data_IF_975797944397
#
_entry.id   IF_975797944397
#
_cell.length_a   1.000
_cell.length_b   1.000
_cell.length_c   1.000
_cell.angle_alpha   90.00
_cell.angle_beta   90.00
_cell.angle_gamma   90.00
#
_symmetry.space_group_name_H-M   'P 1'
#
loop_
_entity.id
_entity.type
_entity.pdbx_description
1 polymer ?
#
# COMPACT_ATOMS: atom_id res chain seq x y z
N UNK A 1 45.68 53.75 21.42
CA UNK A 1 45.18 52.73 21.87
C UNK A 1 44.23 52.37 22.75
N UNK A 2 44.83 53.14 24.43
CA UNK A 2 43.83 53.63 25.29
C UNK A 2 42.06 54.04 25.07
N UNK A 3 42.18 54.96 23.67
CA UNK A 3 40.82 55.08 23.30
C UNK A 3 40.54 53.79 22.37
N UNK A 4 40.73 52.87 22.25
CA UNK A 4 40.69 51.64 21.34
C UNK A 4 39.53 50.33 22.60
N UNK A 5 40.50 50.15 23.34
CA UNK A 5 40.72 49.14 24.77
C UNK A 5 40.63 49.84 26.02
N UNK A 6 39.98 49.41 27.16
CA UNK A 6 40.82 49.46 28.40
C UNK A 6 41.33 48.07 29.24
N UNK A 7 41.86 48.35 29.77
CA UNK A 7 42.22 46.87 30.66
C UNK A 7 40.67 46.50 31.55
N UNK A 8 40.88 45.45 31.07
CA UNK A 8 39.21 44.69 32.00
C UNK A 8 38.05 44.76 30.78
N UNK A 9 38.03 44.89 29.48
CA UNK A 9 37.65 44.93 28.49
C UNK A 9 37.53 43.60 27.73
N UNK A 10 36.32 43.12 27.71
CA UNK A 10 36.08 42.08 27.09
C UNK A 10 36.32 42.15 25.39
N UNK A 11 36.89 41.17 25.04
CA UNK A 11 37.83 41.49 23.13
C UNK A 11 37.40 40.27 22.40
N UNK A 12 37.28 40.26 21.28
CA UNK A 12 37.22 39.61 20.35
C UNK A 12 38.22 39.46 19.42
N UNK A 13 38.45 38.29 18.75
CA UNK A 13 39.82 38.24 17.48
C UNK A 13 38.77 38.96 16.22
N UNK A 14 39.37 39.22 15.76
CA UNK A 14 39.21 39.96 14.20
C UNK A 14 39.64 39.25 12.73
N UNK A 15 40.22 38.26 12.90
CA UNK A 15 40.99 37.25 11.91
C UNK A 15 40.73 36.16 12.00
N UNK A 16 40.96 35.35 10.83
CA UNK A 16 40.66 34.14 11.03
C UNK A 16 42.00 32.83 11.42
N UNK A 17 42.46 33.69 12.50
CA UNK A 17 43.62 33.23 13.45
C UNK A 17 43.33 32.85 14.98
N UNK A 18 42.63 33.01 15.22
CA UNK A 18 41.65 32.16 16.61
C UNK A 18 42.17 31.37 16.60
N UNK A 19 42.24 30.25 16.23
CA UNK A 19 42.75 28.86 16.59
C UNK A 19 43.92 28.87 17.07
N UNK A 20 45.03 29.69 16.13
CA UNK A 20 46.44 29.67 16.76
C UNK A 20 46.68 30.24 17.93
N UNK A 21 46.16 31.63 18.35
CA UNK A 21 45.53 32.60 19.65
C UNK A 21 45.77 31.79 20.58
N UNK A 22 44.27 30.79 20.51
CA UNK A 22 43.75 29.89 21.91
C UNK A 22 44.80 28.46 21.75
N UNK A 23 45.36 28.07 20.71
CA UNK A 23 46.17 26.88 20.32
C UNK A 23 47.43 27.54 21.44
N UNK A 24 48.14 28.68 21.10
CA UNK A 24 49.16 29.08 21.38
C UNK A 24 49.04 29.42 22.86
N UNK A 25 47.83 29.98 23.13
CA UNK A 25 47.68 30.03 24.94
C UNK A 25 47.50 29.00 25.72
N UNK A 26 46.64 27.78 25.15
CA UNK A 26 46.52 26.49 26.22
C UNK A 26 47.30 26.04 25.93
N UNK A 27 48.67 25.73 24.96
CA UNK A 27 49.99 25.01 25.05
C UNK A 27 50.88 25.43 26.00
N UNK A 28 50.98 27.07 26.13
CA UNK A 28 51.80 27.50 27.18
C UNK A 28 51.90 28.22 28.00
N UNK A 29 50.54 29.16 28.31
CA UNK A 29 50.08 29.55 29.40
C UNK A 29 48.89 29.10 30.07
N UNK A 30 48.26 28.05 29.96
CA UNK A 30 47.11 26.97 30.67
C UNK A 30 47.42 26.90 32.12
N UNK A 31 48.60 26.68 32.30
CA UNK A 31 49.02 26.09 33.72
C UNK A 31 48.72 26.83 34.52
N UNK A 32 49.01 28.37 34.31
CA UNK A 32 49.02 29.78 35.25
C UNK A 32 48.08 30.25 34.83
N UNK A 33 47.44 30.21 34.33
CA UNK A 33 45.99 31.33 34.21
C UNK A 33 44.85 30.37 33.48
N UNK A 34 44.41 29.27 33.33
CA UNK A 34 43.58 28.10 33.18
C UNK A 34 43.35 28.50 31.20
N UNK A 35 42.10 27.84 31.24
CA UNK A 35 41.79 27.77 29.37
C UNK A 35 41.26 29.11 28.84
N UNK A 36 41.84 29.34 27.83
CA UNK A 36 41.00 30.28 26.88
C UNK A 36 39.62 30.46 26.61
N UNK A 37 38.31 30.61 27.53
CA UNK A 37 37.27 30.51 26.69
C UNK A 37 36.76 32.17 26.67
N UNK A 38 37.12 32.83 27.31
CA UNK A 38 36.88 34.17 26.89
C UNK A 38 38.38 35.10 27.07
N UNK A 39 38.66 36.39 25.94
CA UNK A 39 40.14 37.04 26.36
C UNK A 39 39.51 38.65 26.42
N UNK A 40 40.16 38.54 27.39
CA UNK A 40 40.61 39.55 27.85
C UNK A 40 41.42 40.81 27.86
N UNK A 41 41.28 42.01 27.64
CA UNK A 41 42.42 43.01 27.74
C UNK A 41 42.72 43.70 29.20
N UNK A 42 43.95 42.66 28.99
CA UNK A 42 45.05 42.96 30.59
C UNK A 42 45.93 43.73 30.91
N UNK A 43 46.49 44.40 29.65
CA UNK A 43 47.48 45.66 29.99
C UNK A 43 48.10 45.82 28.16
N UNK A 44 48.48 46.82 27.98
CA UNK A 44 49.05 47.70 26.42
C UNK A 44 50.36 47.76 26.50
N UNK A 45 51.30 47.90 25.95
CA UNK A 45 52.71 48.01 25.13
C UNK A 45 52.32 48.65 24.01
N UNK A 46 52.66 49.82 23.29
CA UNK A 46 52.59 50.36 22.36
C UNK A 46 51.64 50.31 21.39
N UNK A 47 51.80 49.63 20.35
CA UNK A 47 50.79 49.05 19.08
C UNK A 47 50.40 47.68 20.36
N UNK A 48 50.34 46.72 21.04
CA UNK A 48 50.32 45.59 21.81
C UNK A 48 49.04 45.31 22.55
N UNK A 49 48.03 44.48 22.65
CA UNK A 49 47.43 44.24 23.65
C UNK A 49 47.90 42.92 24.68
N UNK A 50 47.98 42.96 26.03
CA UNK A 50 48.39 42.07 26.41
C UNK A 50 46.79 41.05 26.52
N UNK A 51 46.67 40.09 26.32
CA UNK A 51 45.67 38.63 26.64
C UNK A 51 45.13 38.62 28.14
N UNK A 52 44.43 38.05 28.93
CA UNK A 52 43.93 37.10 29.16
C UNK A 52 42.86 36.16 29.41
N UNK A 53 42.61 35.11 30.21
CA UNK A 53 41.48 34.56 30.00
C UNK A 53 40.47 34.50 30.93
N UNK A 54 40.90 36.05 31.90
CA UNK A 54 40.42 36.96 33.01
C UNK A 54 40.69 38.05 33.52
N UNK A 55 39.78 39.37 33.65
CA UNK A 55 40.44 40.36 34.44
C UNK A 55 41.75 40.55 35.00
N UNK A 56 42.12 41.35 34.65
CA UNK A 56 43.37 41.14 35.48
C UNK A 56 44.70 40.12 35.71
N UNK A 57 44.06 39.48 34.95
CA UNK A 57 45.17 38.18 34.37
C UNK A 57 46.27 38.28 34.10
N UNK A 58 47.43 37.86 33.64
CA UNK A 58 48.33 37.94 32.84
C UNK A 58 48.37 37.06 31.66
N UNK A 59 49.42 37.01 30.56
CA UNK A 59 49.17 36.74 29.29
C UNK A 59 50.50 37.35 28.05
N UNK A 60 50.22 36.79 26.76
CA UNK A 60 51.10 37.21 25.97
C UNK A 60 49.83 38.22 25.12
N UNK A 61 51.26 39.16 24.53
CA UNK A 61 50.87 40.22 23.94
C UNK A 61 50.71 39.87 22.21
N UNK A 62 49.70 40.74 21.67
CA UNK A 62 49.25 40.52 20.37
C UNK A 62 49.27 41.91 19.70
N UNK A 63 48.63 42.36 18.38
CA UNK A 63 48.48 43.49 17.93
C UNK A 63 46.95 43.93 18.16
N UNK A 64 46.93 44.82 18.94
CA UNK A 64 45.36 45.54 19.11
C UNK A 64 44.60 45.42 17.78
N UNK A 65 45.27 45.51 16.55
CA UNK A 65 44.25 45.69 15.45
C UNK A 65 44.03 44.15 15.38
N UNK A 66 43.93 43.49 15.36
CA UNK A 66 43.44 41.87 15.78
C UNK A 66 42.20 41.60 16.55
N UNK A 67 42.12 43.06 17.54
CA UNK A 67 41.04 42.49 18.38
C UNK A 67 40.13 43.52 18.24
N UNK A 68 38.49 43.35 18.38
CA UNK A 68 37.46 44.08 18.71
C UNK A 68 36.89 44.33 19.91
N UNK A 69 36.41 45.08 20.25
CA UNK A 69 35.69 45.02 21.86
C UNK A 69 34.40 44.16 21.32
N UNK A 70 34.27 43.12 22.19
CA UNK A 70 33.37 42.34 22.70
C UNK A 70 31.98 43.14 22.31
N UNK A 71 31.08 42.81 21.86
CA UNK A 71 29.72 43.72 21.71
C UNK A 71 29.48 42.79 23.12
N UNK A 72 28.93 44.12 24.01
CA UNK A 72 28.29 43.81 25.25
C UNK A 72 26.54 43.38 25.18
N UNK A 73 26.83 41.78 24.77
CA UNK A 73 25.59 40.88 24.98
C UNK A 73 25.03 41.36 26.63
N UNK A 74 23.91 42.07 26.94
CA UNK A 74 22.99 42.01 27.52
C UNK A 74 21.66 41.46 26.92
N UNK A 75 22.30 40.29 26.20
CA UNK A 75 21.41 38.99 25.67
C UNK A 75 20.69 38.90 26.81
N UNK A 76 19.41 39.38 26.15
CA UNK A 76 17.98 38.46 26.45
C UNK A 76 18.35 37.25 25.85
N UNK A 77 18.47 35.88 26.63
CA UNK A 77 18.53 34.96 25.71
C UNK A 77 17.67 34.90 24.24
N UNK A 78 18.35 34.52 22.85
CA UNK A 78 17.43 34.52 21.82
C UNK A 78 16.62 33.77 21.70
N UNK A 79 16.80 32.39 22.80
CA UNK A 79 16.18 31.32 22.59
C UNK A 79 16.32 30.76 23.56
N UNK A 80 15.53 29.71 24.19
CA UNK A 80 15.54 29.09 25.11
C UNK A 80 15.26 27.88 24.90
N UNK A 81 16.20 27.08 26.13
CA UNK A 81 15.93 25.67 26.06
C UNK A 81 15.00 25.12 25.58
N UNK A 82 15.07 24.01 24.80
CA UNK A 82 13.86 23.57 24.35
C UNK A 82 13.19 24.06 22.49
N UNK A 83 13.67 25.62 22.44
CA UNK A 83 13.65 25.87 20.95
C UNK A 83 14.04 24.81 20.07
N UNK A 84 13.48 24.66 19.03
CA UNK A 84 14.01 24.29 17.49
C UNK A 84 14.52 25.43 16.95
N UNK A 85 16.05 25.05 16.43
CA UNK A 85 16.70 25.87 15.97
C UNK A 85 17.00 25.35 14.51
N UNK A 86 17.37 26.49 13.72
CA UNK A 86 18.34 26.09 12.20
C UNK A 86 19.18 26.52 12.16
N UNK A 87 20.47 26.28 11.85
CA UNK A 87 22.16 26.51 11.70
C UNK A 87 21.83 27.53 10.31
N UNK A 88 22.66 28.57 10.31
CA UNK A 88 23.12 29.81 8.86
C UNK A 88 24.56 29.60 8.78
N UNK A 89 24.98 28.65 9.79
CA UNK A 89 26.46 28.76 9.50
C UNK A 89 26.77 27.94 8.32
N UNK A 90 27.34 28.48 7.67
CA UNK A 90 28.16 27.19 6.24
C UNK A 90 28.59 26.15 6.66
N UNK A 91 29.52 26.25 7.64
CA UNK A 91 29.85 24.63 8.24
C UNK A 91 29.22 24.12 8.49
N UNK A 92 27.96 24.05 9.07
CA UNK A 92 27.24 22.87 9.52
C UNK A 92 25.90 22.75 8.49
N UNK A 93 25.97 23.23 7.01
CA UNK A 93 25.45 22.90 6.21
C UNK A 93 23.87 23.39 6.12
N UNK A 94 23.43 23.77 4.80
CA UNK A 94 21.93 24.45 5.19
C UNK A 94 21.09 23.24 5.60
N UNK A 95 20.00 24.10 6.33
CA UNK A 95 18.99 22.57 7.12
C UNK A 95 19.47 21.95 7.92
N UNK A 96 20.87 22.21 8.31
CA UNK A 96 20.56 21.54 9.92
C UNK A 96 20.19 21.98 11.21
N UNK A 97 18.87 20.89 11.27
CA UNK A 97 18.18 21.13 12.82
C UNK A 97 18.68 20.91 13.81
N UNK A 98 18.18 21.45 14.92
CA UNK A 98 18.14 20.95 16.24
C UNK A 98 17.82 21.87 17.37
N UNK A 99 17.92 20.89 18.69
CA UNK A 99 17.16 21.38 20.28
C UNK A 99 17.82 22.33 20.78
N UNK A 100 17.49 23.75 21.24
CA UNK A 100 18.48 24.14 22.32
C UNK A 100 18.40 23.88 23.57
N UNK A 101 19.44 22.93 24.10
CA UNK A 101 20.08 21.80 25.23
C UNK A 101 20.32 23.05 26.34
N UNK A 102 20.87 23.80 26.10
CA UNK A 102 21.76 25.18 26.93
C UNK A 102 21.63 26.29 26.14
N UNK A 103 21.68 27.22 27.07
CA UNK A 103 22.10 28.97 26.68
C UNK A 103 22.94 29.64 27.71
N UNK A 104 23.65 29.63 27.02
CA UNK A 104 25.07 30.54 28.28
C UNK A 104 24.88 31.69 28.17
N UNK A 105 25.23 32.64 29.28
CA UNK A 105 25.36 34.07 29.37
C UNK A 105 26.14 34.69 28.13
N UNK A 106 26.87 33.98 27.62
CA UNK A 106 28.03 34.28 26.72
C UNK A 106 27.61 34.82 24.92
N UNK A 107 25.99 33.59 24.86
CA UNK A 107 25.15 34.12 23.20
C UNK A 107 25.70 32.97 22.54
N UNK A 108 26.28 31.66 23.21
CA UNK A 108 26.65 30.47 22.84
C UNK A 108 25.35 29.82 23.08
N UNK A 109 24.91 29.21 22.22
CA UNK A 109 24.05 27.79 22.50
C UNK A 109 24.50 26.46 21.91
N UNK A 110 24.39 25.38 23.26
CA UNK A 110 24.46 23.83 22.95
C UNK A 110 22.78 23.94 22.00
N UNK A 111 23.22 22.83 21.18
CA UNK A 111 21.52 22.26 20.65
C UNK A 111 22.31 20.79 20.50
N UNK A 112 21.27 20.06 20.67
CA UNK A 112 21.24 18.44 20.74
C UNK A 112 20.58 18.00 19.68
N UNK A 113 20.43 17.13 19.35
CA UNK A 113 19.39 16.17 18.27
C UNK A 113 19.73 17.08 16.88
N UNK A 114 20.52 17.46 16.59
CA UNK A 114 21.03 17.94 14.98
C UNK A 114 20.41 17.07 14.04
N UNK A 115 19.88 17.14 12.74
CA UNK A 115 19.58 16.42 11.50
C UNK A 115 21.17 15.64 11.78
N UNK A 116 20.70 14.04 10.90
CA UNK A 116 21.94 13.24 10.55
C UNK A 116 23.08 13.77 9.74
N UNK A 117 24.02 13.56 10.26
CA UNK A 117 25.01 14.53 9.85
C UNK A 117 26.14 16.24 10.31
N UNK A 118 25.08 16.52 11.20
CA UNK A 118 25.63 17.67 11.86
C UNK A 118 26.17 17.35 12.98
N UNK A 119 27.74 17.67 13.11
CA UNK A 119 28.89 17.90 14.26
C UNK A 119 28.01 18.12 15.47
N UNK A 120 28.22 17.59 16.59
CA UNK A 120 27.49 18.14 17.68
C UNK A 120 28.52 19.65 18.38
N UNK A 121 28.04 20.60 18.63
CA UNK A 121 29.16 21.76 19.12
C UNK A 121 28.14 23.15 19.30
N UNK A 122 29.12 24.06 19.99
CA UNK A 122 28.22 25.52 20.29
C UNK A 122 28.29 25.89 19.28
N UNK A 123 27.23 26.38 19.21
CA UNK A 123 27.18 27.39 17.92
C UNK A 123 26.50 28.64 18.42
N UNK A 124 27.04 29.91 18.07
CA UNK A 124 26.68 31.36 18.62
C UNK A 124 25.27 31.55 18.04
N UNK A 125 24.61 32.13 18.84
CA UNK A 125 23.05 32.28 18.52
C UNK A 125 22.72 33.44 17.73
N UNK A 126 23.85 34.40 17.01
CA UNK A 126 23.92 35.03 15.92
C UNK A 126 23.74 34.09 14.80
N UNK A 127 24.01 32.99 14.65
CA UNK A 127 23.97 32.21 13.73
C UNK A 127 23.29 30.99 13.45
N UNK A 128 21.79 31.19 14.60
CA UNK A 128 20.53 30.37 14.93
C UNK A 128 19.68 31.28 14.40
N UNK A 129 18.95 30.63 13.42
CA UNK A 129 17.11 30.77 13.54
C UNK A 129 16.18 30.32 14.19
N UNK A 130 14.93 30.46 14.42
CA UNK A 130 13.70 29.76 15.33
C UNK A 130 13.49 28.48 13.88
N UNK A 131 13.48 27.40 13.92
CA UNK A 131 12.97 26.90 13.41
C UNK A 131 11.62 26.43 12.87
N UNK A 132 11.26 26.79 11.50
CA UNK A 132 9.43 26.42 11.25
C UNK A 132 9.43 25.15 11.82
N UNK A 133 8.47 24.96 12.47
CA UNK A 133 7.40 24.16 12.87
C UNK A 133 7.65 22.59 11.46
N UNK A 134 8.19 21.43 12.54
CA UNK A 134 8.52 20.28 11.92
C UNK A 134 7.53 20.01 10.92
N UNK A 135 5.97 20.04 11.45
CA UNK A 135 4.94 19.37 11.52
C UNK A 135 3.95 20.50 10.70
N UNK A 136 2.35 20.46 10.26
CA UNK A 136 1.53 21.38 9.75
C UNK A 136 0.35 20.85 10.28
N UNK A 137 -0.42 21.63 10.46
CA UNK A 137 -2.06 21.35 10.65
C UNK A 137 -2.91 19.94 9.70
N UNK A 138 -2.87 19.48 10.03
CA UNK A 138 -4.04 18.09 8.97
C UNK A 138 -2.78 17.14 8.76
N UNK A 139 -1.72 17.53 9.38
CA UNK A 139 -0.63 16.43 9.31
C UNK A 139 -0.61 15.02 10.48
N UNK A 140 -0.50 14.27 10.09
CA UNK A 140 -0.79 12.17 10.53
C UNK A 140 0.75 12.44 10.98
N UNK A 141 0.73 12.28 12.47
CA UNK A 141 2.26 12.49 13.19
C UNK A 141 1.66 10.68 14.27
N UNK A 142 2.75 10.21 13.98
CA UNK A 142 2.97 8.90 15.46
C UNK A 142 4.11 9.72 16.92
N UNK A 143 3.27 9.50 18.03
CA UNK A 143 4.55 9.46 19.02
C UNK A 143 5.60 8.13 19.44
N UNK A 144 6.79 8.86 19.34
CA UNK A 144 7.58 8.03 19.42
C UNK A 144 8.33 7.49 20.83
N UNK A 145 7.82 8.01 21.79
CA UNK A 145 7.92 8.37 23.42
C UNK A 145 6.94 8.49 24.00
N UNK A 146 6.83 8.11 25.33
CA UNK A 146 5.98 8.40 26.09
C UNK A 146 5.95 9.33 26.86
N UNK A 147 5.39 10.52 26.58
CA UNK A 147 5.21 11.88 27.48
C UNK A 147 4.54 12.00 28.31
N UNK A 148 3.14 11.46 28.25
CA UNK A 148 2.14 11.81 29.59
C UNK A 148 1.52 10.27 29.68
N UNK A 149 1.05 10.35 30.93
CA UNK A 149 0.17 9.30 30.99
C UNK A 149 -1.60 9.24 30.31
N UNK A 150 -1.29 9.77 29.20
CA UNK A 150 -2.41 10.14 28.33
C UNK A 150 -1.62 9.93 26.72
N UNK A 151 -0.81 10.24 27.00
CA UNK A 151 -0.16 10.01 25.34
C UNK A 151 1.02 9.22 25.56
N UNK A 152 1.24 7.84 24.81
CA UNK A 152 2.31 6.98 24.58
C UNK A 152 2.29 6.48 22.87
N UNK A 153 4.00 5.98 23.50
CA UNK A 153 4.66 5.87 21.91
C UNK A 153 3.84 5.09 21.11
N UNK A 154 3.85 5.01 20.09
CA UNK A 154 2.71 4.23 18.68
C UNK A 154 1.50 5.21 18.92
N UNK A 155 1.12 5.75 19.70
CA UNK A 155 0.08 6.95 19.49
C UNK A 155 0.00 7.66 17.73
N UNK A 156 -1.33 7.64 17.25
CA UNK A 156 -1.14 8.07 16.03
C UNK A 156 -2.35 8.87 15.80
N UNK A 157 -2.16 10.49 15.54
CA UNK A 157 -3.16 11.19 15.41
C UNK A 157 -2.82 12.61 14.79
N UNK A 158 -3.92 13.04 14.62
CA UNK A 158 -3.82 14.39 13.29
C UNK A 158 -3.55 16.06 14.37
N UNK A 159 -2.50 16.60 13.47
CA UNK A 159 -2.01 17.80 13.84
C UNK A 159 -2.94 18.69 13.77
N UNK A 160 -3.71 19.35 14.85
CA UNK A 160 -4.94 20.53 14.67
C UNK A 160 -4.11 21.58 14.35
N UNK A 161 -3.26 22.01 15.44
CA UNK A 161 -2.69 23.20 15.31
C UNK A 161 -0.75 23.34 15.83
N UNK A 162 -0.44 24.65 15.69
CA UNK A 162 1.04 23.78 15.83
C UNK A 162 1.80 25.74 16.36
N UNK A 163 2.12 25.24 17.43
CA UNK A 163 2.81 25.87 18.41
C UNK A 163 4.77 25.99 18.47
N UNK A 164 5.13 26.90 19.06
CA UNK A 164 6.95 26.88 19.23
C UNK A 164 7.76 25.77 19.30
N UNK A 165 6.76 25.10 20.64
CA UNK A 165 7.98 23.70 21.40
C UNK A 165 7.09 22.19 20.31
N UNK A 166 5.84 22.47 20.83
CA UNK A 166 4.98 21.39 20.95
C UNK A 166 3.90 21.72 19.52
N UNK A 167 2.94 20.43 19.60
CA UNK A 167 1.59 20.72 18.47
C UNK A 167 0.56 20.11 19.43
N UNK A 168 -0.86 20.73 18.89
CA UNK A 168 -1.92 19.73 19.86
C UNK A 168 -2.59 18.72 18.72
N UNK A 169 -2.43 17.56 19.12
CA UNK A 169 -2.96 16.58 18.16
C UNK A 169 -4.18 15.97 18.51
N UNK A 170 -5.18 15.58 17.70
CA UNK A 170 -6.19 15.06 18.06
C UNK A 170 -5.86 13.31 18.28
N UNK A 171 -5.90 12.18 18.94
CA UNK A 171 -5.96 11.21 18.46
C UNK A 171 -7.15 10.54 18.60
N UNK A 172 -8.41 11.06 19.09
CA UNK A 172 -9.57 10.84 18.49
C UNK A 172 -10.33 9.86 20.05
N UNK A 173 -11.74 9.76 20.05
CA UNK A 173 -12.04 9.77 21.36
C UNK A 173 -12.30 10.57 22.52
N UNK A 174 -12.07 11.72 22.28
CA UNK A 174 -12.18 12.93 23.07
C UNK A 174 -10.12 13.28 23.47
N UNK A 175 -9.58 12.39 22.90
CA UNK A 175 -8.18 12.51 23.40
C UNK A 175 -7.50 13.38 22.40
N UNK A 176 -7.95 14.80 22.98
CA UNK A 176 -6.93 15.89 22.35
C UNK A 176 -5.45 16.29 23.20
N UNK A 177 -4.59 16.80 23.09
CA UNK A 177 -3.03 16.66 23.56
C UNK A 177 -2.09 17.26 22.82
N UNK A 178 -1.40 18.13 23.59
CA UNK A 178 -0.24 18.52 23.23
C UNK A 178 1.01 17.43 23.03
N UNK A 179 1.71 17.58 22.00
CA UNK A 179 2.68 16.34 21.75
C UNK A 179 4.23 17.46 21.42
N UNK A 180 5.15 17.61 22.03
CA UNK A 180 6.60 17.45 21.88
C UNK A 180 6.85 17.31 20.42
N UNK A 181 7.56 18.21 19.93
CA UNK A 181 7.65 17.81 18.55
C UNK A 181 9.20 16.46 18.32
N UNK A 182 10.16 16.35 19.36
CA UNK A 182 10.91 15.54 19.87
C UNK A 182 10.33 14.12 20.25
N UNK A 183 9.05 13.95 20.39
CA UNK A 183 8.34 13.18 20.64
C UNK A 183 7.64 12.51 19.48
N UNK A 184 7.72 13.00 18.66
CA UNK A 184 6.69 12.59 17.35
C UNK A 184 7.87 12.53 15.91
N UNK A 185 7.07 11.82 15.27
CA UNK A 185 7.51 11.72 14.04
C UNK A 185 6.36 11.49 12.67
N UNK A 186 6.42 11.92 11.47
CA UNK A 186 5.66 12.06 10.50
C UNK A 186 5.08 10.48 10.05
N UNK A 187 4.14 10.27 10.32
CA UNK A 187 3.28 9.02 10.24
C UNK A 187 3.43 8.14 9.11
N UNK A 188 3.97 6.96 9.17
CA UNK A 188 4.88 6.31 7.98
C UNK A 188 3.30 5.93 6.97
N UNK A 189 2.19 5.97 7.19
CA UNK A 189 1.16 5.64 6.99
C UNK A 189 -0.25 6.77 7.05
N UNK A 190 -1.02 7.47 6.22
CA UNK A 190 -2.35 7.94 6.31
C UNK A 190 -2.90 7.77 5.53
N UNK A 191 -4.01 6.76 5.15
CA UNK A 191 -5.13 6.70 5.23
C UNK A 191 -6.49 7.68 4.83
N UNK A 192 -6.73 7.48 3.51
CA UNK A 192 -7.68 8.78 2.85
C UNK A 192 -9.00 8.22 2.16
N UNK A 193 -10.12 8.10 1.85
CA UNK A 193 -11.21 7.93 1.50
C UNK A 193 -11.09 7.61 -0.19
N UNK A 194 -11.31 6.93 -1.22
CA UNK A 194 -10.89 6.30 -2.11
C UNK A 194 -9.41 5.66 -2.82
N UNK A 195 -8.22 5.57 -1.80
CA UNK A 195 -7.26 5.64 -2.02
C UNK A 195 -6.95 4.37 -1.53
N UNK A 196 -6.16 3.52 -1.97
CA UNK A 196 -5.68 2.02 -2.33
C UNK A 196 -4.36 2.09 -1.51
N UNK A 197 -3.78 0.85 -0.54
CA UNK A 197 -2.98 0.76 0.16
C UNK A 197 -1.91 -0.36 -0.12
N UNK A 198 -1.04 -0.98 0.71
CA UNK A 198 -0.57 -2.23 0.82
C UNK A 198 -0.60 -2.74 2.24
N UNK A 199 -0.87 -3.88 1.98
CA UNK A 199 -1.34 -4.15 3.62
C UNK A 199 0.71 -5.07 4.20
N UNK A 200 0.56 -5.26 5.43
CA UNK A 200 2.25 -6.11 6.02
C UNK A 200 2.61 -7.27 4.95
N UNK A 201 1.42 -8.27 4.17
CA UNK A 201 1.76 -9.27 3.77
C UNK A 201 1.82 -8.72 1.90
N UNK A 202 1.99 -7.81 2.21
CA UNK A 202 1.99 -6.97 0.62
C UNK A 202 1.29 -6.98 -0.57
N UNK A 203 -0.32 -6.96 0.04
CA UNK A 203 -1.77 -7.16 -0.70
C UNK A 203 -2.14 -6.43 -0.71
N UNK A 204 -2.60 -5.48 -1.71
CA UNK A 204 -3.48 -4.47 -1.92
C UNK A 204 -4.73 -4.35 -1.20
N UNK A 205 -4.95 -3.20 -0.81
CA UNK A 205 -6.15 -3.20 0.19
C UNK A 205 -7.28 -1.61 -0.04
N UNK A 206 -8.21 -1.63 -0.36
CA UNK A 206 -8.69 -0.62 -0.76
C UNK A 206 -9.73 -1.20 -2.37
N UNK A 207 -10.50 0.35 -3.05
CA UNK A 207 -10.53 1.71 -2.04
C UNK A 207 -10.92 2.13 -0.64
N UNK A 208 -10.21 2.34 -0.08
CA UNK A 208 -10.78 2.48 1.34
C UNK A 208 -12.25 3.60 1.24
N UNK A 209 -12.92 3.10 2.35
CA UNK A 209 -14.17 3.91 2.64
C UNK A 209 -14.54 4.51 3.88
N UNK A 210 -14.67 5.61 4.29
CA UNK A 210 -14.92 6.38 5.98
C UNK A 210 -16.40 5.23 5.89
N UNK A 211 -16.23 4.28 7.34
CA UNK A 211 -17.06 3.42 7.89
C UNK A 211 -17.46 3.95 8.98
N UNK A 212 -16.50 4.68 9.93
CA UNK A 212 -17.13 5.35 11.44
C UNK A 212 -16.56 6.85 11.27
N UNK A 213 -17.54 7.65 11.98
CA UNK A 213 -17.05 8.80 12.61
C UNK A 213 -16.45 8.48 14.11
N UNK A 214 -16.21 7.49 14.40
CA UNK A 214 -15.34 6.58 15.81
C UNK A 214 -13.72 6.35 14.84
N UNK A 215 -12.92 7.06 16.17
CA UNK A 215 -11.24 6.85 15.99
C UNK A 215 -10.72 5.78 15.73
N UNK A 216 -11.75 4.63 16.31
CA UNK A 216 -11.11 3.24 16.60
C UNK A 216 -10.69 2.86 15.42
N UNK A 217 -11.42 2.80 14.41
CA UNK A 217 -11.10 2.03 12.75
C UNK A 217 -11.89 2.73 12.13
N UNK A 218 -12.21 4.18 11.33
CA UNK A 218 -13.14 5.01 11.01
C UNK A 218 -13.11 4.45 9.20
N UNK A 219 -11.97 3.28 9.42
CA UNK A 219 -11.84 3.32 7.18
C UNK A 219 -12.06 1.89 7.33
N UNK A 220 -12.87 1.40 6.57
CA UNK A 220 -12.67 -0.27 5.91
C UNK A 220 -12.39 0.28 4.64
N UNK A 221 -11.94 -1.32 4.47
CA UNK A 221 -12.05 -1.62 2.97
C UNK A 221 -13.50 -2.85 2.22
N UNK A 222 -13.86 -2.00 1.98
CA UNK A 222 -15.42 -2.62 1.36
C UNK A 222 -15.48 -3.92 0.80
N UNK A 223 -13.97 -4.66 -0.14
CA UNK A 223 -13.55 -5.51 -0.56
C UNK A 223 -13.26 -6.59 0.11
N UNK A 224 -12.69 -6.48 1.40
CA UNK A 224 -11.85 -7.10 2.41
C UNK A 224 -12.67 -7.43 3.18
N UNK A 225 -13.18 -8.69 3.40
CA UNK A 225 -14.03 -9.53 4.29
C UNK A 225 -14.62 -8.60 5.94
N UNK A 226 -14.54 -7.43 5.66
CA UNK A 226 -15.38 -6.20 6.38
C UNK A 226 -14.16 -5.73 7.43
N UNK A 227 -12.95 -5.80 7.32
CA UNK A 227 -11.72 -5.28 7.50
C UNK A 227 -11.91 -3.53 7.74
N UNK A 228 -11.82 -3.66 9.22
CA UNK A 228 -11.75 -2.11 9.62
C UNK A 228 -10.21 -1.59 10.23
N UNK A 229 -10.06 -0.38 9.79
CA UNK A 229 -8.92 0.41 10.09
C UNK A 229 -8.60 1.40 10.67
N UNK A 230 -7.73 1.28 11.82
CA UNK A 230 -7.43 2.58 12.36
C UNK A 230 -6.67 4.01 11.74
N UNK A 231 -6.45 5.29 11.72
CA UNK A 231 -5.74 6.37 10.69
C UNK A 231 -4.56 5.61 10.29
N UNK A 232 -3.67 4.73 11.20
CA UNK A 232 -2.36 4.82 11.02
C UNK A 232 -2.19 3.20 10.19
N UNK A 233 -3.23 2.67 9.54
CA UNK A 233 -2.97 1.25 9.39
C UNK A 233 -3.30 0.03 10.13
N UNK A 234 -3.51 0.30 11.28
CA UNK A 234 -3.46 -0.92 12.40
C UNK A 234 -4.90 -1.27 12.24
N UNK A 235 -5.10 -2.71 12.55
CA UNK A 235 -6.29 -3.59 12.28
C UNK A 235 -6.17 -4.20 13.68
N UNK A 236 -7.24 -4.38 14.34
CA UNK A 236 -7.33 -5.52 15.51
C UNK A 236 -7.94 -6.63 14.81
N UNK A 237 -8.45 -6.59 13.45
CA UNK A 237 -9.22 -7.39 12.89
C UNK A 237 -8.26 -8.31 11.72
N UNK A 238 -7.67 -7.17 11.27
CA UNK A 238 -7.07 -7.95 9.62
C UNK A 238 -5.37 -7.39 10.04
N UNK A 239 -4.87 -7.46 9.15
CA UNK A 239 -3.37 -7.45 8.66
C UNK A 239 -3.18 -5.84 8.71
N UNK A 240 -2.10 -5.10 9.22
CA UNK A 240 -1.97 -3.64 9.57
C UNK A 240 -1.54 -3.30 7.55
N UNK A 241 -1.89 -2.00 7.73
CA UNK A 241 -1.32 -1.14 6.23
C UNK A 241 -0.13 -0.86 6.44
N UNK A 242 1.04 -0.65 5.18
CA UNK A 242 2.47 -0.29 5.40
C UNK A 242 2.59 0.71 4.43
N UNK A 243 2.15 1.03 3.68
CA UNK A 243 2.17 2.30 2.43
C UNK A 243 0.58 2.60 1.64
N UNK A 244 0.62 3.34 1.16
CA UNK A 244 -0.18 3.74 -0.12
C UNK A 244 0.22 3.00 -0.99
N UNK A 245 -0.64 2.31 -1.84
CA UNK A 245 -0.57 1.80 -3.44
C UNK A 245 -0.42 3.31 -4.22
N UNK A 246 0.30 3.44 -4.87
CA UNK A 246 0.43 4.12 -6.22
C UNK A 246 -0.39 3.33 -7.15
N UNK A 247 -1.22 3.93 -7.51
CA UNK A 247 -1.87 3.41 -8.97
C UNK A 247 -1.64 4.15 -9.74
N UNK A 248 -0.78 3.60 -10.26
CA UNK A 248 -0.42 4.07 -12.09
C UNK A 248 -1.75 3.58 -12.51
N UNK A 249 -2.00 5.28 -13.56
CA UNK A 249 -3.84 4.91 -13.97
C UNK A 249 -3.88 3.88 -14.78
N UNK A 250 -4.87 3.92 -14.88
CA UNK A 250 -5.81 3.05 -16.07
C UNK A 250 -5.32 3.07 -17.20
N UNK A 251 -4.81 1.83 -17.45
CA UNK A 251 -4.46 1.24 -18.59
C UNK A 251 -5.34 0.30 -18.62
N UNK A 252 -6.46 0.52 -20.09
CA UNK A 252 -6.66 -0.45 -20.60
C UNK A 252 -5.96 -1.96 -20.40
N UNK A 253 -5.50 -2.84 -20.28
CA UNK A 253 -5.10 -4.14 -20.92
C UNK A 253 -5.91 -5.08 -21.43
N UNK A 254 -6.79 -4.67 -23.16
CA UNK A 254 -7.06 -5.32 -23.94
C UNK A 254 -6.59 -6.95 -23.64
N UNK A 255 -7.21 -7.74 -23.86
CA UNK A 255 -6.89 -9.14 -24.16
C UNK A 255 -5.54 -9.26 -24.74
N UNK A 256 -4.64 -10.25 -24.14
CA UNK A 256 -3.44 -11.17 -24.57
C UNK A 256 -1.98 -11.42 -23.89
N UNK A 257 -2.02 -12.19 -23.16
CA UNK A 257 -0.48 -12.83 -22.79
C UNK A 257 0.52 -12.22 -21.66
N UNK A 258 0.19 -13.50 -20.91
CA UNK A 258 1.79 -13.59 -20.18
C UNK A 258 2.40 -12.64 -19.33
N UNK A 259 2.90 -12.70 -18.23
CA UNK A 259 3.91 -13.75 -17.57
C UNK A 259 3.56 -13.35 -15.80
N UNK A 260 3.69 -14.49 -14.59
CA UNK A 260 3.83 -14.63 -13.88
C UNK A 260 4.74 -14.60 -13.14
N UNK A 261 5.72 -13.84 -12.70
CA UNK A 261 6.91 -14.62 -11.93
C UNK A 261 6.51 -14.83 -10.44
N UNK A 262 5.93 -16.15 -9.56
CA UNK A 262 5.74 -16.13 -8.67
C UNK A 262 7.17 -17.66 -8.25
N UNK A 263 8.19 -17.02 -7.27
CA UNK A 263 8.70 -17.97 -6.93
C UNK A 263 7.24 -18.97 -5.24
N UNK A 264 6.88 -20.00 -5.90
CA UNK A 264 6.60 -20.81 -5.02
C UNK A 264 6.39 -22.33 -5.81
N UNK A 265 6.82 -23.26 -5.30
CA UNK A 265 7.18 -24.57 -6.12
C UNK A 265 6.26 -25.39 -6.19
N UNK A 266 5.03 -24.57 -6.37
CA UNK A 266 4.08 -25.74 -6.24
C UNK A 266 2.87 -25.28 -7.42
N UNK A 267 3.71 -25.35 -8.92
CA UNK A 267 2.69 -24.43 -10.35
C UNK A 267 1.97 -25.72 -10.93
N UNK A 268 0.97 -26.08 -9.77
CA UNK A 268 -0.07 -26.85 -10.12
C UNK A 268 -1.32 -25.48 -11.28
N UNK A 269 -1.72 -25.40 -12.03
CA UNK A 269 -2.67 -24.56 -12.62
C UNK A 269 -3.66 -24.53 -12.23
N UNK A 270 -4.70 -23.67 -11.26
CA UNK A 270 -5.95 -23.44 -10.58
C UNK A 270 -7.06 -24.05 -11.24
N UNK A 271 -7.92 -25.20 -10.70
CA UNK A 271 -8.35 -25.98 -11.41
C UNK A 271 -9.39 -25.06 -12.04
N UNK A 272 -10.12 -23.92 -11.22
CA UNK A 272 -11.04 -23.35 -11.60
C UNK A 272 -10.74 -21.54 -11.00
N UNK A 273 -10.59 -20.75 -12.31
CA UNK A 273 -10.86 -19.50 -12.44
C UNK A 273 -11.86 -18.35 -11.73
N UNK A 274 -11.95 -17.35 -11.40
CA UNK A 274 -13.00 -16.26 -10.91
C UNK A 274 -13.71 -15.91 -12.14
N UNK A 275 -15.20 -16.39 -11.90
CA UNK A 275 -16.02 -15.84 -12.84
C UNK A 275 -16.69 -17.66 -13.43
N UNK A 276 -15.61 -18.56 -13.26
CA UNK A 276 -15.98 -19.63 -13.65
C UNK A 276 -17.35 -20.13 -12.94
N UNK A 277 -18.56 -20.74 -14.13
CA UNK A 277 -19.83 -21.04 -13.28
C UNK A 277 -19.10 -22.63 -12.99
N UNK A 278 -19.65 -22.73 -11.84
CA UNK A 278 -19.59 -24.19 -10.77
C UNK A 278 -20.96 -24.63 -10.82
N UNK A 279 -21.10 -26.03 -10.43
CA UNK A 279 -22.18 -26.27 -9.60
C UNK A 279 -21.45 -27.31 -8.87
N UNK A 280 -22.25 -28.27 -7.55
CA UNK A 280 -21.92 -28.64 -6.26
C UNK A 280 -21.67 -30.38 -6.82
N UNK A 281 -20.71 -30.67 -6.86
CA UNK A 281 -20.82 -32.48 -7.15
C UNK A 281 -20.57 -33.25 -6.54
N UNK A 282 -20.31 -33.13 -5.42
CA UNK A 282 -20.75 -33.94 -4.26
C UNK A 282 -21.28 -33.31 -2.83
N UNK A 283 -22.17 -34.13 -1.95
CA UNK A 283 -22.76 -33.64 -0.89
C UNK A 283 -21.50 -33.16 0.34
N UNK A 284 -21.77 -31.49 0.41
CA UNK A 284 -20.57 -31.47 1.46
C UNK A 284 -21.56 -30.22 2.71
N UNK A 285 -20.88 -29.65 3.30
CA UNK A 285 -21.35 -28.96 4.70
C UNK A 285 -22.29 -28.14 4.60
N UNK A 286 -22.83 -27.53 3.35
CA UNK A 286 -23.43 -26.12 2.85
C UNK A 286 -24.14 -26.05 1.44
N UNK A 287 -24.26 -27.09 0.89
CA UNK A 287 -25.14 -27.32 -0.37
C UNK A 287 -25.31 -28.42 -1.05
N UNK A 288 -26.52 -28.86 -1.74
CA UNK A 288 -27.02 -29.65 -2.08
C UNK A 288 -26.60 -30.05 -3.62
N UNK A 289 -26.75 -31.25 -3.84
CA UNK A 289 -25.37 -31.82 -5.46
C UNK A 289 -26.30 -31.06 -6.05
N UNK A 290 -25.47 -30.42 -7.36
CA UNK A 290 -26.49 -29.84 -8.53
C UNK A 290 -26.59 -28.57 -8.42
N UNK A 291 -26.45 -27.75 -7.05
CA UNK A 291 -26.98 -26.59 -6.78
C UNK A 291 -25.50 -25.57 -7.86
N UNK A 292 -26.09 -24.53 -8.41
CA UNK A 292 -25.26 -23.70 -9.42
C UNK A 292 -24.70 -22.42 -8.96
N UNK A 293 -23.37 -22.13 -8.82
CA UNK A 293 -23.30 -20.88 -8.72
C UNK A 293 -21.73 -20.04 -9.39
N UNK A 294 -21.07 -19.30 -9.33
CA UNK A 294 -19.80 -19.26 -9.72
C UNK A 294 -18.57 -19.04 -8.82
N UNK A 295 -17.67 -18.94 -9.24
CA UNK A 295 -15.98 -18.75 -8.95
C UNK A 295 -16.29 -17.42 -8.26
N UNK A 296 -16.69 -16.81 -6.89
CA UNK A 296 -16.27 -16.09 -6.39
C UNK A 296 -14.85 -15.17 -6.42
N UNK A 297 -15.02 -13.90 -6.42
CA UNK A 297 -14.08 -13.20 -6.62
C UNK A 297 -12.65 -13.14 -6.18
N UNK A 298 -12.48 -14.08 -5.37
CA UNK A 298 -11.86 -14.65 -4.61
C UNK A 298 -10.79 -15.52 -4.93
N UNK A 299 -11.70 -16.30 -5.72
CA UNK A 299 -10.68 -17.44 -6.43
C UNK A 299 -10.52 -18.61 -5.76
N UNK A 300 -9.44 -19.45 -6.25
CA UNK A 300 -8.51 -20.20 -5.09
C UNK A 300 -8.16 -19.59 -4.16
N UNK A 301 -8.26 -19.68 -2.95
CA UNK A 301 -7.16 -19.33 -1.84
C UNK A 301 -7.33 -20.00 -0.70
N UNK A 302 -5.64 -19.87 0.19
CA UNK A 302 -5.88 -20.68 1.77
C UNK A 302 -6.50 -20.38 2.75
N UNK A 303 -7.50 -21.08 2.97
CA UNK A 303 -8.14 -20.85 4.01
C UNK A 303 -7.50 -21.03 5.13
N UNK A 304 -6.72 -19.80 5.98
CA UNK A 304 -6.46 -20.14 7.59
C UNK A 304 -6.78 -20.88 8.77
N UNK A 305 -8.68 -21.18 8.65
CA UNK A 305 -9.17 -21.73 9.44
C UNK A 305 -8.88 -23.65 9.14
N UNK A 306 -9.12 -23.67 7.97
CA UNK A 306 -9.06 -25.29 7.67
C UNK A 306 -7.48 -25.52 7.39
N UNK A 307 -6.85 -24.55 6.99
CA UNK A 307 -5.28 -25.17 6.58
C UNK A 307 -5.57 -25.69 4.88
N UNK A 308 -6.30 -25.43 4.51
CA UNK A 308 -5.97 -25.94 3.01
C UNK A 308 -6.78 -24.93 1.78
N UNK A 309 -6.41 -25.31 0.68
CA UNK A 309 -7.14 -24.25 -0.40
C UNK A 309 -8.72 -24.37 -0.29
N UNK A 310 -9.61 -23.74 -0.80
CA UNK A 310 -10.99 -23.30 -1.15
C UNK A 310 -10.69 -22.29 -2.11
N UNK A 311 -12.41 -23.02 -2.71
CA UNK A 311 -12.77 -22.22 -4.31
C UNK A 311 -13.79 -21.66 -3.17
N UNK A 312 -13.63 -20.15 -3.75
CA UNK A 312 -14.88 -19.15 -3.48
C UNK A 312 -15.57 -19.10 -4.22
N UNK A 313 -17.10 -19.82 -3.20
CA UNK A 313 -18.29 -19.54 -4.12
C UNK A 313 -19.16 -18.98 -3.80
N UNK A 314 -20.17 -18.48 -5.39
CA UNK A 314 -21.27 -17.18 -4.70
C UNK A 314 -22.18 -18.17 -5.56
N UNK A 315 -22.89 -18.19 -4.68
CA UNK A 315 -24.40 -19.15 -5.57
C UNK A 315 -25.64 -18.20 -5.86
N UNK A 316 -25.87 -19.13 -6.71
CA UNK A 316 -27.12 -18.11 -7.54
C UNK A 316 -27.93 -17.95 -6.78
N UNK A 317 -28.60 -18.74 -6.10
CA UNK A 317 -29.50 -18.64 -5.28
C UNK A 317 -29.64 -18.97 -4.09
N UNK A 318 -30.18 -18.49 -2.59
CA UNK A 318 -30.01 -18.74 -1.26
C UNK A 318 -30.77 -19.13 -0.98
N UNK A 319 -31.80 -19.69 -1.70
CA UNK A 319 -33.29 -20.62 -0.94
C UNK A 319 -32.80 -22.46 -0.69
N UNK A 320 -31.67 -22.84 -0.70
CA UNK A 320 -30.94 -23.93 -0.25
C UNK A 320 -31.08 -24.52 1.00
N UNK A 321 -31.39 -25.86 0.87
CA UNK A 321 -31.93 -26.31 2.89
C UNK A 321 -29.77 -27.14 2.68
N UNK A 322 -30.16 -26.55 4.72
CA UNK A 322 -28.54 -27.12 4.97
C UNK A 322 -27.56 -25.77 4.66
N UNK A 323 -27.62 -24.91 4.98
CA UNK A 323 -26.44 -23.59 5.83
C UNK A 323 -26.15 -23.38 4.57
N UNK A 324 -26.62 -23.08 3.54
CA UNK A 324 -26.01 -22.83 2.41
C UNK A 324 -25.64 -21.24 2.37
N UNK A 325 -24.16 -20.79 2.56
CA UNK A 325 -23.56 -19.34 2.75
C UNK A 325 -22.66 -19.26 1.22
N UNK A 326 -22.23 -18.32 0.93
CA UNK A 326 -21.29 -17.54 0.12
C UNK A 326 -19.70 -18.02 0.75
N UNK A 327 -19.11 -18.55 -0.17
CA UNK A 327 -17.87 -18.63 0.82
C UNK A 327 -16.98 -19.70 0.43
N UNK A 328 -16.25 -20.18 1.06
CA UNK A 328 -14.81 -21.33 0.99
C UNK A 328 -15.31 -23.00 1.19
N UNK A 329 -15.33 -23.36 -0.48
CA UNK A 329 -15.49 -24.93 -0.52
C UNK A 329 -14.35 -25.61 -0.83
N UNK A 330 -14.90 -26.76 -0.72
CA UNK A 330 -13.32 -28.06 -1.57
C UNK A 330 -13.78 -27.72 -2.79
N UNK A 331 -12.10 -27.68 -3.05
CA UNK A 331 -12.46 -28.28 -4.57
C UNK A 331 -13.27 -29.71 -5.59
N UNK A 332 -13.29 -30.75 -4.56
CA UNK A 332 -13.57 -32.12 -4.81
C UNK A 332 -14.59 -31.82 -4.54
N UNK A 333 -15.36 -30.93 -3.98
CA UNK A 333 -16.76 -30.46 -3.84
C UNK A 333 -17.88 -30.22 -5.00
N UNK A 334 -16.70 -29.21 -5.64
CA UNK A 334 -17.53 -28.59 -6.92
C UNK A 334 -17.11 -29.15 -8.17
N UNK A 335 -17.73 -28.65 -9.24
CA UNK A 335 -16.92 -28.99 -10.73
C UNK A 335 -17.35 -27.75 -11.42
N UNK A 336 -16.97 -27.41 -12.46
CA UNK A 336 -17.44 -26.68 -13.43
C UNK A 336 -18.71 -26.82 -13.37
N UNK A 337 -19.90 -26.24 -13.48
CA UNK A 337 -21.12 -26.34 -14.16
C UNK A 337 -21.15 -25.94 -15.91
N UNK A 338 -21.69 -27.03 -16.30
CA UNK A 338 -21.77 -26.60 -17.66
C UNK A 338 -22.30 -25.47 -18.29
N UNK A 339 -21.59 -24.97 -18.67
CA UNK A 339 -22.26 -23.61 -19.37
C UNK A 339 -22.71 -23.95 -20.68
N UNK A 340 -24.06 -23.91 -20.42
CA UNK A 340 -25.63 -23.41 -21.47
C UNK A 340 -24.53 -23.03 -22.74
N UNK A 341 -24.28 -23.36 -23.87
CA UNK A 341 -23.95 -22.54 -25.41
C UNK A 341 -25.28 -21.66 -25.36
N UNK A 342 -24.86 -20.81 -26.05
CA UNK A 342 -26.21 -19.57 -26.68
C UNK A 342 -25.94 -19.40 -28.04
N UNK A 343 -27.20 -18.85 -28.37
CA UNK A 343 -27.12 -18.19 -29.85
C UNK A 343 -27.84 -16.90 -29.72
N UNK A 344 -27.63 -15.91 -30.46
CA UNK A 344 -27.79 -14.57 -31.01
C UNK A 344 -28.97 -14.69 -31.92
N UNK A 345 -29.98 -14.15 -31.82
CA UNK A 345 -31.42 -13.82 -32.88
C UNK A 345 -31.43 -12.41 -32.92
N UNK A 346 -31.90 -11.99 -34.33
CA UNK A 346 -32.20 -11.12 -34.58
C UNK A 346 -34.16 -11.62 -34.87
N UNK A 347 -34.73 -10.28 -34.06
CA UNK A 347 -36.32 -10.04 -33.40
C UNK A 347 -36.82 -9.65 -35.10
N UNK A 348 -37.85 -10.53 -35.15
CA UNK A 348 -39.25 -9.24 -36.39
C UNK A 348 -39.33 -8.21 -35.92
N UNK A 349 -39.94 -7.52 -36.61
CA UNK A 349 -41.22 -6.38 -36.13
C UNK A 349 -42.31 -7.02 -34.66
N UNK A 350 -42.51 -8.22 -34.39
CA UNK A 350 -43.58 -8.62 -33.97
C UNK A 350 -42.80 -9.90 -32.70
N UNK A 351 -41.46 -9.31 -32.38
CA UNK A 351 -41.06 -9.72 -31.56
C UNK A 351 -40.20 -11.65 -31.56
N UNK A 352 -40.60 -11.56 -32.83
CA UNK A 352 -40.61 -13.39 -33.12
C UNK A 352 -39.18 -13.65 -33.76
N UNK A 353 -38.40 -14.80 -32.81
CA UNK A 353 -37.27 -14.92 -33.62
C UNK A 353 -37.18 -15.37 -34.65
N UNK A 354 -35.63 -14.84 -35.43
CA UNK A 354 -35.24 -15.23 -36.85
C UNK A 354 -34.23 -15.14 -36.87
N UNK A 355 -33.77 -17.09 -35.95
CA UNK A 355 -32.41 -17.55 -36.24
C UNK A 355 -31.56 -17.84 -37.27
N UNK A 356 -30.33 -17.45 -37.76
CA UNK A 356 -30.07 -17.93 -38.83
C UNK A 356 -29.90 -20.06 -39.14
N UNK A 357 -30.58 -20.08 -40.32
CA UNK A 357 -29.89 -21.79 -40.60
C UNK A 357 -29.14 -22.37 -40.37
N UNK A 358 -27.89 -22.26 -39.45
CA UNK A 358 -26.45 -21.73 -39.01
C UNK A 358 -26.66 -20.82 -38.23
N UNK A 359 -27.18 -21.29 -36.50
CA UNK A 359 -27.05 -19.87 -35.99
C UNK A 359 -25.03 -20.25 -35.46
N UNK A 360 -24.52 -19.13 -35.37
CA UNK A 360 -23.14 -18.90 -34.60
C UNK A 360 -23.52 -19.54 -32.95
N UNK A 361 -23.00 -20.82 -32.54
CA UNK A 361 -23.19 -21.02 -31.10
C UNK A 361 -22.43 -20.73 -30.31
N UNK A 362 -22.49 -19.53 -29.35
CA UNK A 362 -21.39 -18.83 -28.39
C UNK A 362 -21.31 -19.84 -27.40
N UNK A 363 -20.03 -20.03 -26.83
CA UNK A 363 -19.72 -20.46 -25.61
C UNK A 363 -20.63 -20.48 -24.11
N UNK A 364 -21.25 -19.58 -24.21
CA UNK A 364 -22.00 -18.88 -22.61
C UNK A 364 -22.77 -18.12 -23.53
N UNK A 365 -23.77 -17.48 -22.52
CA UNK A 365 -25.14 -16.01 -22.26
C UNK A 365 -23.90 -14.83 -22.82
N UNK A 366 -22.87 -14.76 -21.99
CA UNK A 366 -22.16 -13.57 -21.88
C UNK A 366 -21.31 -12.88 -23.31
N UNK A 367 -21.11 -13.87 -23.54
CA UNK A 367 -20.31 -14.32 -25.26
C UNK A 367 -21.42 -13.71 -26.36
N UNK A 368 -22.52 -14.32 -25.92
CA UNK A 368 -23.68 -14.12 -27.13
C UNK A 368 -24.31 -12.70 -26.40
N UNK A 369 -24.37 -12.07 -25.43
CA UNK A 369 -24.39 -10.96 -25.41
C UNK A 369 -23.92 -9.81 -25.81
N UNK A 370 -22.61 -10.01 -25.46
CA UNK A 370 -21.81 -9.02 -26.26
C UNK A 370 -21.64 -8.92 -28.20
N UNK A 371 -22.03 -10.12 -28.79
CA UNK A 371 -22.05 -10.24 -30.15
C UNK A 371 -23.18 -9.63 -30.41
N UNK A 372 -24.39 -9.87 -29.56
CA UNK A 372 -26.02 -9.25 -29.39
C UNK A 372 -25.68 -7.94 -29.76
N UNK A 373 -24.95 -6.96 -28.46
CA UNK A 373 -24.79 -5.42 -28.57
C UNK A 373 -24.04 -4.92 -29.96
N UNK A 374 -22.62 -6.03 -30.50
CA UNK A 374 -21.85 -5.61 -31.85
C UNK A 374 -22.84 -5.58 -33.10
N UNK A 375 -23.62 -6.38 -32.90
CA UNK A 375 -24.46 -6.44 -34.05
C UNK A 375 -25.44 -5.14 -33.87
N UNK A 376 -26.41 -4.95 -32.79
CA UNK A 376 -27.12 -3.55 -32.58
C UNK A 376 -26.55 -2.52 -32.91
N UNK A 377 -25.36 -2.01 -32.74
CA UNK A 377 -24.22 -0.67 -32.89
C UNK A 377 -24.58 -1.24 -34.27
N UNK A 378 -23.85 -1.94 -34.87
CA UNK A 378 -23.52 -1.96 -36.52
C UNK A 378 -25.08 -2.19 -37.44
N UNK A 379 -26.38 -2.43 -36.47
CA UNK A 379 -27.62 -2.38 -37.30
C UNK A 379 -29.16 -1.37 -36.64
N UNK A 380 -28.78 0.22 -36.08
CA UNK A 380 -29.51 0.89 -35.66
C UNK A 380 -30.77 0.85 -36.08
N UNK A 381 -32.15 0.17 -35.19
CA UNK A 381 -33.17 0.13 -35.19
C UNK A 381 -33.30 -1.30 -35.32
N UNK A 382 -32.51 -2.14 -35.32
CA UNK A 382 -32.98 -3.97 -35.38
C UNK A 382 -32.72 -4.28 -33.87
N UNK A 383 -33.18 -5.12 -33.44
CA UNK A 383 -33.52 -6.03 -32.17
C UNK A 383 -33.41 -7.00 -32.53
N UNK A 384 -32.08 -7.41 -31.54
CA UNK A 384 -31.56 -9.00 -31.17
C UNK A 384 -31.93 -9.37 -29.91
N UNK A 385 -32.23 -10.74 -29.92
CA UNK A 385 -32.14 -11.54 -28.29
C UNK A 385 -31.22 -12.85 -28.40
N UNK A 386 -30.79 -12.83 -27.18
CA UNK A 386 -30.11 -14.34 -26.78
C UNK A 386 -30.80 -15.47 -26.52
N UNK A 387 -30.61 -16.44 -27.07
CA UNK A 387 -31.36 -18.11 -26.64
C UNK A 387 -30.59 -18.76 -25.72
N UNK A 388 -30.12 -18.89 -24.77
CA UNK A 388 -29.52 -20.17 -23.65
C UNK A 388 -29.75 -21.04 -24.46
N UNK A 389 -29.58 -22.20 -24.69
CA UNK A 389 -29.37 -23.91 -24.96
C UNK A 389 -29.53 -24.43 -23.17
N UNK A 390 -31.11 -24.57 -22.89
CA UNK A 390 -31.86 -25.08 -21.89
C UNK A 390 -32.22 -26.51 -21.85
N UNK A 391 -32.37 -27.02 -22.92
CA UNK A 391 -32.39 -28.49 -22.98
C UNK A 391 -31.96 -29.25 -24.45
N UNK A 392 -31.89 -30.33 -24.69
CA UNK A 392 -30.97 -31.41 -26.18
C UNK A 392 -31.99 -32.32 -26.15
N UNK A 393 -32.91 -32.29 -26.84
CA UNK A 393 -33.75 -33.57 -27.56
C UNK A 393 -32.84 -33.97 -28.75
N UNK A 394 -32.76 -35.65 -28.79
CA UNK A 394 -32.43 -36.09 -29.44
C UNK A 394 -33.82 -36.98 -29.94
N UNK A 395 -34.45 -36.97 -30.73
CA UNK A 395 -35.05 -38.06 -31.61
C UNK A 395 -34.04 -39.38 -31.92
N UNK A 396 -34.14 -40.56 -31.31
CA UNK A 396 -33.69 -41.89 -31.80
C UNK A 396 -33.59 -42.50 -33.21
N UNK A 397 -32.76 -42.65 -33.89
CA UNK A 397 -32.99 -42.80 -34.97
C UNK A 397 -33.94 -43.95 -35.34
N UNK A 398 -35.30 -44.49 -35.18
CA UNK A 398 -35.57 -45.95 -34.91
C UNK A 398 -35.13 -46.62 -36.58
N UNK A 399 -34.76 -47.69 -35.88
CA UNK A 399 -34.21 -48.39 -37.51
C UNK A 399 -35.50 -49.65 -37.54
N UNK A 400 -35.65 -50.14 -38.52
CA UNK A 400 -36.67 -51.61 -38.80
C UNK A 400 -36.13 -52.38 -38.35
N UNK A 401 -34.96 -52.80 -38.42
CA UNK A 401 -34.24 -54.11 -38.62
C UNK A 401 -33.04 -53.42 -37.29
N UNK A 402 -32.65 -55.12 -36.82
CA UNK A 402 -31.57 -54.96 -35.35
C UNK A 402 -30.38 -54.41 -36.39
N UNK A 403 -29.87 -55.46 -37.64
CA UNK A 403 -28.88 -55.42 -38.36
C UNK A 403 -28.57 -53.86 -39.01
N UNK A 404 -29.28 -53.14 -39.28
CA UNK A 404 -29.14 -51.36 -39.61
C UNK A 404 -28.75 -50.98 -39.07
N UNK A 405 -29.13 -51.18 -37.44
CA UNK A 405 -28.50 -50.44 -36.41
C UNK A 405 -27.30 -50.48 -36.19
N UNK A 406 -26.98 -52.12 -36.16
CA UNK A 406 -25.20 -52.49 -36.21
C UNK A 406 -24.78 -52.07 -37.42
N UNK A 407 -25.08 -52.15 -38.63
CA UNK A 407 -24.62 -51.94 -39.61
C UNK A 407 -23.68 -50.28 -39.47
N UNK A 408 -24.35 -49.18 -39.25
CA UNK A 408 -23.94 -47.47 -39.07
C UNK A 408 -23.14 -47.84 -37.73
N UNK A 409 -23.27 -48.82 -36.77
CA UNK A 409 -22.42 -48.44 -35.93
C UNK A 409 -20.83 -49.14 -36.50
N UNK A 410 -19.48 -48.13 -36.41
CA UNK A 410 -18.50 -48.40 -36.56
C UNK A 410 -18.13 -49.70 -36.21
N UNK A 411 -18.18 -50.33 -35.19
CA UNK A 411 -17.19 -51.13 -34.70
C UNK A 411 -18.14 -52.52 -35.01
N UNK A 412 -19.00 -52.57 -35.43
CA UNK A 412 -20.62 -53.64 -35.65
C UNK A 412 -20.44 -54.07 -36.73
N UNK A 413 -20.06 -54.08 -37.41
CA UNK A 413 -20.16 -54.44 -39.45
C UNK A 413 -20.32 -56.07 -39.21
N UNK A 414 -19.33 -56.76 -38.15
CA UNK A 414 -19.24 -58.33 -38.39
C UNK A 414 -20.34 -58.25 -37.47
N UNK A 415 -21.07 -57.93 -36.99
CA UNK A 415 -22.46 -58.55 -36.00
C UNK A 415 -23.50 -58.17 -37.07
N UNK A 416 -23.67 -56.94 -37.93
CA UNK A 416 -24.40 -56.55 -38.71
C UNK A 416 -24.83 -57.51 -39.52
N UNK A 417 -23.30 -57.83 -39.89
CA UNK A 417 -23.97 -59.17 -40.99
C UNK A 417 -23.89 -60.45 -40.57
N UNK A 418 -23.81 -61.12 -39.54
CA UNK A 418 -24.43 -62.30 -38.76
C UNK A 418 -25.73 -62.46 -38.46
N UNK A 419 -26.11 -60.72 -37.89
CA UNK A 419 -27.70 -60.81 -37.69
C UNK A 419 -28.39 -60.81 -39.21
N UNK A 420 -28.11 -60.06 -39.84
CA UNK A 420 -28.90 -59.98 -41.11
C UNK A 420 -28.39 -61.43 -41.86
N UNK A 421 -27.37 -62.18 -42.25
CA UNK A 421 -27.58 -63.41 -42.27
C UNK A 421 -28.34 -64.57 -41.35
N UNK A 422 -28.80 -64.49 -40.17
CA UNK A 422 -29.81 -64.97 -39.57
C UNK A 422 -31.12 -64.33 -39.51
N UNK A 423 -31.32 -63.16 -39.40
CA UNK A 423 -32.49 -62.60 -40.59
C UNK A 423 -33.45 -63.37 -41.05
N UNK A 424 -32.64 -62.81 -42.57
CA UNK A 424 -32.88 -63.23 -43.45
C UNK A 424 -31.96 -64.24 -44.63
N UNK A 425 -31.56 -65.20 -43.63
CA UNK A 425 -30.97 -66.30 -44.34
C UNK A 425 -30.51 -66.38 -45.73
N UNK A 426 -29.31 -65.42 -45.40
CA UNK A 426 -28.52 -65.07 -46.98
C UNK A 426 -27.42 -65.64 -46.35
N UNK A 427 -26.21 -65.38 -47.82
CA UNK A 427 -24.76 -66.04 -47.42
C UNK A 427 -24.14 -64.53 -47.21
N UNK A 428 -22.89 -64.90 -46.39
CA UNK A 428 -22.48 -63.89 -46.03
C UNK A 428 -21.88 -63.04 -47.13
N UNK A 429 -21.48 -63.51 -48.30
CA UNK A 429 -21.24 -62.21 -49.35
C UNK A 429 -22.42 -61.66 -49.78
N UNK A 430 -23.23 -61.93 -49.37
CA UNK A 430 -24.18 -60.89 -49.82
C UNK A 430 -24.96 -60.07 -49.00
N UNK A 431 -25.02 -60.30 -47.37
CA UNK A 431 -24.96 -59.90 -46.29
C UNK A 431 -24.16 -59.14 -46.29
N UNK A 432 -22.51 -59.23 -46.12
CA UNK A 432 -21.40 -58.03 -45.98
C UNK A 432 -21.55 -56.76 -47.43
N UNK A 433 -22.26 -56.97 -48.38
CA UNK A 433 -22.55 -56.12 -49.59
C UNK A 433 -23.49 -55.23 -49.03
N UNK A 434 -24.88 -55.69 -48.34
CA UNK A 434 -25.95 -55.01 -48.28
C UNK A 434 -25.74 -53.99 -47.03
N UNK A 435 -25.27 -54.71 -45.95
CA UNK A 435 -24.46 -54.07 -44.68
C UNK A 435 -23.68 -52.64 -45.30
N UNK A 436 -22.44 -52.71 -45.92
CA UNK A 436 -21.67 -51.59 -46.48
C UNK A 436 -22.59 -51.17 -47.42
N UNK A 437 -22.87 -51.13 -48.31
CA UNK A 437 -24.12 -50.39 -49.15
C UNK A 437 -24.79 -49.45 -47.93
N UNK A 438 -25.64 -49.80 -46.59
CA UNK A 438 -26.16 -49.13 -46.09
C UNK A 438 -25.33 -48.03 -45.45
N UNK A 439 -24.35 -48.62 -45.00
CA UNK A 439 -23.62 -47.90 -43.97
C UNK A 439 -22.47 -46.68 -44.93
N UNK A 440 -22.52 -46.63 -46.38
CA UNK A 440 -21.88 -45.17 -46.91
C UNK A 440 -23.00 -44.60 -47.27
#
# INVERSE_FOLDING_TARGET
MEEKFKAGDRIEYTDSDYAFVVDHWNQYWRESEGNLEEIYAVSFSGNLIGISNRPGGSGPYYDAESFRKARESAMTPKFKVGDRVVSRDYMFGEDCYGTVDVVDGNGYIYATDWTVGCPSGHIHSGDLELAPPPFKAGEVIRVTTDQDTWVYSGMVGTVLETAATNMHVDFGNDKVWWVDYVNAEAAPLHIEAGKYYVDTTGKRVGPMRKWSDDTSHPWECPRSDGDIYRVDGSSDYGPNLVREAHIFELREVVKDGVTVNSNSTDRREPKFKVGDRIEVAKSGMAADVGHKGRVGPRGEYQCGIVKTKLIDVVWDDTEGRNGQCNGGYFEDTIRHATSNTAIVAKLASNGTPRPTHKPYVHANVESAKAEAQRLADMTPGTEFAVYERVDIRKVEKKYDHEWQRLAVEKSSKAGAIAELKKTAGITTAQASRIVYDYAA
#
